data_IF_539635544903
#
_entry.id   IF_539635544903
#
_cell.length_a   1.000
_cell.length_b   1.000
_cell.length_c   1.000
_cell.angle_alpha   90.00
_cell.angle_beta   90.00
_cell.angle_gamma   90.00
#
_symmetry.space_group_name_H-M   'P 1'
#
loop_
_entity.id
_entity.type
_entity.pdbx_description
1 polymer ?
#
# COMPACT_ATOMS: atom_id res chain seq x y z
N UNK A 1 0.72 29.07 -49.02
CA UNK A 1 1.53 28.35 -49.06
C UNK A 1 2.27 29.17 -47.74
N UNK A 2 2.80 30.58 -46.98
CA UNK A 2 3.35 30.82 -45.91
C UNK A 2 2.85 30.23 -44.51
N UNK A 3 1.11 30.22 -44.57
CA UNK A 3 0.46 29.78 -43.36
C UNK A 3 0.63 28.04 -43.51
N UNK A 4 1.37 27.02 -44.52
CA UNK A 4 1.06 25.89 -44.20
C UNK A 4 2.75 25.57 -44.17
N UNK A 5 3.11 26.45 -44.21
CA UNK A 5 5.01 25.89 -43.65
C UNK A 5 4.79 26.42 -42.44
N UNK A 6 3.96 27.95 -41.79
CA UNK A 6 4.24 27.59 -40.18
C UNK A 6 3.65 27.28 -39.62
N UNK A 7 2.38 26.91 -40.08
CA UNK A 7 1.70 25.51 -39.53
C UNK A 7 2.87 24.23 -39.44
N UNK A 8 3.41 23.73 -39.86
CA UNK A 8 4.67 22.45 -40.01
C UNK A 8 5.79 22.57 -39.14
N UNK A 9 6.14 24.11 -39.30
CA UNK A 9 7.32 24.45 -38.64
C UNK A 9 6.53 24.15 -36.99
N UNK A 10 5.63 25.05 -36.95
CA UNK A 10 5.19 24.68 -35.36
C UNK A 10 4.16 23.24 -34.69
N UNK A 11 3.82 22.83 -35.87
CA UNK A 11 3.87 20.95 -35.94
C UNK A 11 5.34 20.46 -35.47
N UNK A 12 6.28 20.56 -36.25
CA UNK A 12 8.09 20.28 -35.83
C UNK A 12 8.01 20.63 -34.17
N UNK A 13 8.05 22.50 -33.64
CA UNK A 13 8.19 22.28 -33.19
C UNK A 13 7.23 22.55 -31.47
N UNK A 14 6.45 21.79 -31.58
CA UNK A 14 5.47 21.20 -30.78
C UNK A 14 5.64 19.55 -30.50
N UNK A 15 6.07 18.79 -31.24
CA UNK A 15 6.78 17.26 -30.74
C UNK A 15 7.19 17.72 -29.74
N UNK A 16 6.97 16.23 -28.89
CA UNK A 16 8.03 15.99 -27.67
C UNK A 16 9.49 16.19 -27.23
N UNK A 17 9.67 15.78 -29.06
CA UNK A 17 11.43 15.57 -29.02
C UNK A 17 12.45 16.53 -28.90
N UNK A 18 11.78 17.95 -29.38
CA UNK A 18 11.95 19.21 -28.96
C UNK A 18 12.04 19.85 -27.19
N UNK A 19 11.35 19.55 -26.77
CA UNK A 19 10.69 20.09 -25.83
C UNK A 19 10.93 18.98 -24.27
N UNK A 20 11.54 17.72 -24.40
CA UNK A 20 11.89 16.89 -23.42
C UNK A 20 13.28 17.40 -23.36
N UNK A 21 13.83 17.33 -21.86
CA UNK A 21 14.63 17.71 -20.76
C UNK A 21 15.65 16.07 -21.27
N UNK A 22 17.05 15.88 -20.83
CA UNK A 22 17.26 14.76 -20.55
C UNK A 22 16.88 13.97 -19.12
N UNK A 23 16.14 14.18 -17.93
CA UNK A 23 15.63 13.98 -16.96
C UNK A 23 14.65 13.28 -17.60
N UNK A 24 13.45 13.74 -18.56
CA UNK A 24 12.19 12.92 -18.84
C UNK A 24 12.69 12.13 -20.02
N UNK A 25 13.61 11.94 -20.91
CA UNK A 25 13.94 10.43 -21.15
C UNK A 25 14.78 9.19 -20.22
N UNK A 26 15.11 10.19 -19.28
CA UNK A 26 15.44 9.10 -18.16
C UNK A 26 14.46 8.38 -17.59
N UNK A 27 13.20 9.53 -17.24
CA UNK A 27 12.29 8.88 -17.07
C UNK A 27 11.13 7.91 -17.47
N UNK A 28 11.11 7.81 -18.35
CA UNK A 28 10.75 7.01 -20.00
C UNK A 28 11.30 5.85 -20.10
N UNK A 29 12.71 6.03 -19.70
CA UNK A 29 12.93 4.51 -19.88
C UNK A 29 12.93 3.98 -18.26
N UNK A 30 13.35 4.70 -16.89
CA UNK A 30 12.17 4.14 -15.74
C UNK A 30 10.87 3.59 -15.86
N UNK A 31 10.00 4.16 -16.33
CA UNK A 31 8.69 3.78 -17.10
C UNK A 31 8.58 2.21 -17.51
N UNK A 32 9.58 2.54 -18.43
CA UNK A 32 9.46 1.01 -19.35
C UNK A 32 10.00 0.20 -18.76
N UNK A 33 11.28 0.47 -18.12
CA UNK A 33 11.60 -0.63 -16.85
C UNK A 33 10.37 -1.35 -15.65
N UNK A 34 9.70 -0.37 -15.13
CA UNK A 34 8.60 -0.90 -14.14
C UNK A 34 7.17 -1.49 -14.82
N UNK A 35 7.00 -1.15 -16.33
CA UNK A 35 6.44 -1.67 -17.20
C UNK A 35 6.93 -3.45 -17.45
N UNK A 36 8.08 -3.57 -17.68
CA UNK A 36 8.79 -4.81 -18.00
C UNK A 36 8.26 -5.80 -16.69
N UNK A 37 9.05 -4.68 -15.72
CA UNK A 37 8.49 -5.96 -14.19
C UNK A 37 7.31 -6.06 -14.06
N UNK A 38 6.64 -5.38 -14.36
CA UNK A 38 5.30 -5.82 -14.22
C UNK A 38 4.55 -7.09 -15.06
N UNK A 39 4.67 -6.69 -16.28
CA UNK A 39 4.08 -6.97 -17.46
C UNK A 39 4.98 -8.71 -17.27
N UNK A 40 6.74 -8.99 -17.38
CA UNK A 40 7.52 -9.76 -17.61
C UNK A 40 7.56 -10.40 -16.59
N UNK A 41 8.01 -10.22 -15.38
CA UNK A 41 8.01 -10.47 -13.73
C UNK A 41 7.00 -10.39 -13.02
N UNK A 42 5.64 -10.42 -13.67
CA UNK A 42 4.30 -10.02 -12.68
C UNK A 42 4.40 -9.73 -10.89
N UNK A 43 5.14 -8.74 -11.34
CA UNK A 43 5.53 -7.78 -10.19
C UNK A 43 3.90 -6.84 -9.99
N UNK A 44 3.03 -7.04 -9.20
CA UNK A 44 1.70 -6.49 -8.57
C UNK A 44 1.22 -5.49 -10.13
N UNK A 45 0.67 -6.73 -11.25
CA UNK A 45 0.62 -5.81 -12.60
C UNK A 45 -0.63 -5.13 -12.46
N UNK A 46 -1.74 -5.25 -11.59
CA UNK A 46 -2.65 -4.35 -11.18
C UNK A 46 -2.55 -3.39 -10.97
N UNK A 47 -1.21 -2.58 -10.27
CA UNK A 47 -1.01 -1.41 -9.68
C UNK A 47 -0.09 -1.08 -10.46
N UNK A 48 1.42 -1.64 -10.58
CA UNK A 48 2.65 -1.34 -11.36
C UNK A 48 2.13 -0.73 -12.73
N UNK A 49 1.49 -1.68 -13.23
CA UNK A 49 0.87 -1.17 -14.82
C UNK A 49 0.35 0.26 -15.12
N UNK A 50 -0.81 0.78 -14.46
CA UNK A 50 -0.90 1.67 -14.54
C UNK A 50 -0.54 2.84 -14.27
N UNK A 51 0.93 2.83 -12.94
CA UNK A 51 1.42 3.75 -12.12
C UNK A 51 2.82 4.01 -13.18
N UNK A 52 3.35 2.97 -13.76
CA UNK A 52 4.10 3.11 -15.09
C UNK A 52 4.00 3.35 -16.30
N UNK A 53 2.48 4.01 -16.60
CA UNK A 53 1.83 4.04 -17.73
C UNK A 53 1.73 5.47 -17.45
N UNK A 54 1.62 5.91 -16.25
CA UNK A 54 0.59 6.99 -15.87
C UNK A 54 2.49 7.54 -16.15
N UNK A 55 3.54 7.55 -15.24
CA UNK A 55 4.89 7.99 -15.27
C UNK A 55 5.56 8.05 -16.88
N UNK A 56 5.11 7.62 -18.00
CA UNK A 56 5.28 7.61 -19.02
C UNK A 56 4.75 8.60 -19.49
N UNK A 57 3.88 8.42 -19.22
CA UNK A 57 2.52 9.74 -20.07
C UNK A 57 2.85 11.34 -19.49
N UNK A 58 3.15 11.49 -17.79
CA UNK A 58 3.78 12.52 -17.90
C UNK A 58 5.16 13.38 -18.06
N UNK A 59 6.04 12.18 -18.23
CA UNK A 59 7.38 12.47 -19.31
C UNK A 59 7.58 12.62 -20.28
N UNK A 60 6.50 12.62 -21.25
CA UNK A 60 6.38 12.68 -22.56
C UNK A 60 5.26 13.97 -22.68
N UNK A 61 4.11 13.86 -21.76
CA UNK A 61 3.32 14.91 -21.96
C UNK A 61 3.58 15.79 -20.81
N UNK A 62 3.88 16.75 -19.66
CA UNK A 62 3.60 17.13 -18.62
C UNK A 62 2.36 17.93 -18.70
N UNK A 63 1.61 18.65 -19.33
CA UNK A 63 0.22 19.55 -19.42
C UNK A 63 -1.14 18.55 -19.26
N UNK A 64 -0.07 17.08 -18.94
CA UNK A 64 -1.22 15.74 -18.76
C UNK A 64 -1.67 16.15 -17.23
N UNK A 65 -0.86 16.71 -16.42
CA UNK A 65 -1.38 16.77 -15.51
C UNK A 65 -1.40 18.56 -14.49
N UNK A 66 -1.09 19.38 -15.54
CA UNK A 66 -1.10 20.81 -14.94
C UNK A 66 -2.79 21.15 -14.45
N UNK A 67 -2.64 21.79 -13.83
CA UNK A 67 -3.68 22.21 -12.54
C UNK A 67 -4.52 23.24 -13.37
N UNK A 68 -5.89 23.19 -13.49
CA UNK A 68 -6.45 24.05 -14.04
C UNK A 68 -6.08 25.57 -13.88
N UNK A 69 -5.63 26.17 -12.54
CA UNK A 69 -5.33 27.87 -12.33
C UNK A 69 -4.25 27.95 -13.27
N UNK A 70 -3.39 26.33 -13.46
CA UNK A 70 -1.89 27.09 -13.78
C UNK A 70 -2.42 26.76 -15.99
N UNK A 71 -3.28 26.08 -16.09
CA UNK A 71 -3.47 25.88 -17.41
C UNK A 71 -4.15 27.04 -18.37
N UNK A 72 -3.67 27.58 -19.78
CA UNK A 72 -4.05 28.44 -19.96
C UNK A 72 -5.12 28.84 -20.83
N UNK A 73 -6.00 27.89 -20.65
CA UNK A 73 -7.51 27.51 -21.05
C UNK A 73 -8.56 27.45 -19.82
N UNK A 74 -7.92 27.10 -18.71
CA UNK A 74 -8.68 27.42 -17.38
C UNK A 74 -8.97 25.40 -17.15
N UNK A 75 -8.49 25.16 -18.20
CA UNK A 75 -9.25 23.50 -17.79
C UNK A 75 -8.37 22.75 -17.58
N UNK A 76 -7.69 21.72 -15.76
CA UNK A 76 -6.84 20.89 -16.21
C UNK A 76 -6.46 20.15 -16.83
N UNK A 77 -5.17 19.13 -17.18
CA UNK A 77 -5.09 18.26 -17.75
C UNK A 77 -5.91 16.97 -17.05
N UNK A 78 -6.04 15.62 -18.16
CA UNK A 78 -6.65 15.15 -17.62
C UNK A 78 -6.68 13.78 -16.35
N UNK A 79 -5.43 13.90 -15.98
CA UNK A 79 -4.91 13.29 -14.85
C UNK A 79 -5.12 14.04 -14.00
N UNK A 80 -4.73 15.50 -13.80
CA UNK A 80 -5.11 16.66 -12.74
C UNK A 80 -6.35 15.93 -11.86
N UNK A 81 -7.84 15.52 -12.93
CA UNK A 81 -9.01 15.39 -11.82
C UNK A 81 -8.56 14.50 -11.26
N UNK A 82 -8.10 13.34 -11.35
CA UNK A 82 -7.78 12.14 -10.76
C UNK A 82 -7.03 12.31 -9.73
N UNK A 83 -5.63 12.60 -10.03
CA UNK A 83 -5.22 13.33 -8.51
C UNK A 83 -5.78 14.20 -7.60
N UNK A 84 -6.57 14.51 -8.16
CA UNK A 84 -7.60 15.44 -7.06
C UNK A 84 -8.45 14.66 -6.19
N UNK A 85 -8.88 13.55 -6.94
CA UNK A 85 -9.64 12.24 -6.16
C UNK A 85 -8.59 11.35 -5.18
N UNK A 86 -7.42 11.82 -5.72
CA UNK A 86 -6.31 11.01 -4.65
C UNK A 86 -6.40 12.27 -3.38
N UNK A 87 -5.77 13.27 -3.39
CA UNK A 87 -5.49 14.14 -2.74
C UNK A 87 -7.06 14.53 -1.78
N UNK A 88 -7.59 14.53 -2.44
CA UNK A 88 -9.53 14.71 -1.51
C UNK A 88 -9.38 12.77 -0.72
N UNK A 89 -8.29 12.11 -0.74
CA UNK A 89 -8.64 10.89 -0.07
C UNK A 89 -10.08 9.89 -0.64
N UNK A 90 -10.42 9.79 -1.58
CA UNK A 90 -11.50 9.59 -2.31
C UNK A 90 -11.13 7.91 -2.50
N UNK A 91 -10.38 8.10 -3.10
CA UNK A 91 -9.42 6.89 -4.22
C UNK A 91 -9.35 5.65 -3.18
N UNK A 92 -8.49 5.99 -2.22
CA UNK A 92 -7.70 5.20 -1.35
C UNK A 92 -8.69 4.87 -0.49
N UNK A 93 -10.13 5.47 0.19
CA UNK A 93 -11.05 5.01 0.93
C UNK A 93 -11.45 4.26 0.33
N UNK A 94 -12.29 4.38 -1.40
CA UNK A 94 -12.94 2.93 -1.98
C UNK A 94 -11.92 2.15 -2.35
N UNK A 95 -10.37 1.85 -2.30
CA UNK A 95 -9.78 0.92 -2.08
C UNK A 95 -10.28 -0.05 -0.98
N UNK A 96 -9.92 0.98 0.84
CA UNK A 96 -10.36 -0.25 1.30
C UNK A 96 -11.53 -0.93 1.42
N UNK A 97 -12.66 -0.14 0.82
CA UNK A 97 -13.74 -0.73 0.61
C UNK A 97 -13.51 -1.97 0.19
N UNK A 98 -13.04 -1.92 -1.02
CA UNK A 98 -12.84 -3.10 -2.23
C UNK A 98 -12.12 -4.06 -1.21
N UNK A 99 -10.82 -3.70 -0.94
CA UNK A 99 -10.42 -4.30 0.03
C UNK A 99 -11.03 -5.49 0.97
N UNK A 100 -11.78 -4.73 1.68
CA UNK A 100 -12.84 -5.43 2.76
C UNK A 100 -14.04 -5.92 2.14
N UNK A 101 -14.06 -5.79 1.12
CA UNK A 101 -15.08 -6.49 -0.03
C UNK A 101 -14.93 -7.85 -0.14
N UNK A 102 -13.15 -8.45 -0.35
CA UNK A 102 -12.24 -9.24 -0.86
C UNK A 102 -11.60 -10.07 0.85
N UNK A 103 -11.52 -9.49 1.31
CA UNK A 103 -10.92 -10.02 2.87
C UNK A 103 -11.64 -10.83 3.51
N UNK A 104 -11.39 -12.07 3.73
CA UNK A 104 -12.06 -12.83 4.91
C UNK A 104 -10.91 -12.54 6.43
N UNK A 105 -12.13 -11.67 7.43
CA UNK A 105 -11.58 -11.82 8.72
C UNK A 105 -11.85 -12.51 9.87
N UNK A 106 -12.29 -14.42 9.20
CA UNK A 106 -12.22 -15.48 9.90
C UNK A 106 -11.30 -15.43 10.34
N UNK A 107 -9.73 -15.80 10.03
CA UNK A 107 -8.81 -16.13 11.00
C UNK A 107 -8.48 -15.43 11.75
N UNK A 108 -9.08 -14.40 11.87
CA UNK A 108 -8.56 -13.38 12.62
C UNK A 108 -9.68 -12.79 14.24
N UNK A 109 -10.60 -13.58 13.41
CA UNK A 109 -11.90 -13.91 14.25
C UNK A 109 -11.66 -14.89 15.46
N UNK A 110 -10.60 -16.01 14.83
CA UNK A 110 -11.19 -17.14 14.99
C UNK A 110 -9.44 -17.22 16.37
N UNK A 111 -8.46 -16.59 15.83
CA UNK A 111 -7.51 -16.32 16.68
C UNK A 111 -6.93 -14.91 17.64
N UNK A 112 -8.14 -14.31 17.75
CA UNK A 112 -7.46 -12.60 18.20
C UNK A 112 -6.06 -12.12 18.58
N UNK A 113 -5.30 -13.20 19.36
CA UNK A 113 -4.43 -12.98 19.39
C UNK A 113 -3.54 -12.51 18.07
N UNK A 114 -3.43 -12.88 17.21
CA UNK A 114 -3.03 -12.43 15.91
C UNK A 114 -2.98 -10.86 15.65
N UNK A 115 -3.65 -10.10 16.19
CA UNK A 115 -3.89 -8.28 16.34
C UNK A 115 -2.10 -8.10 17.05
N UNK A 116 -1.77 -8.92 18.18
CA UNK A 116 -0.71 -8.49 18.23
C UNK A 116 0.41 -8.93 17.80
N UNK A 117 0.27 -9.15 16.82
CA UNK A 117 1.34 -9.60 15.21
C UNK A 117 1.23 -8.61 14.04
N UNK A 118 0.22 -8.04 14.24
CA UNK A 118 0.02 -7.07 13.69
C UNK A 118 0.46 -5.78 14.05
N UNK A 119 0.12 -5.27 15.19
CA UNK A 119 0.92 -4.32 15.86
C UNK A 119 1.66 -4.37 16.11
N UNK A 120 2.85 -5.64 16.37
CA UNK A 120 3.94 -5.71 15.94
C UNK A 120 4.98 -4.97 14.62
N UNK A 121 4.16 -5.48 13.92
CA UNK A 121 4.85 -5.20 12.12
C UNK A 121 4.63 -3.91 12.08
N UNK A 122 3.98 -2.99 12.42
CA UNK A 122 3.64 -1.47 12.65
C UNK A 122 4.91 -0.84 13.26
N UNK A 123 6.35 -1.32 13.96
CA UNK A 123 7.18 -1.14 14.21
C UNK A 123 8.24 -0.45 13.09
N UNK A 124 7.75 -1.42 11.94
CA UNK A 124 8.29 -0.54 10.78
C UNK A 124 7.97 0.86 10.54
N UNK A 125 6.07 1.02 10.72
CA UNK A 125 5.82 2.95 10.66
C UNK A 125 7.00 3.77 11.13
N UNK A 126 7.62 3.02 12.61
CA UNK A 126 7.64 4.03 13.51
C UNK A 126 9.27 4.27 13.15
N UNK A 127 10.15 2.74 12.61
CA UNK A 127 11.67 2.97 12.23
C UNK A 127 11.26 4.17 10.50
N UNK A 128 10.85 4.19 10.34
CA UNK A 128 10.71 4.80 9.13
C UNK A 128 10.49 6.71 9.80
N UNK A 129 9.44 6.57 10.37
CA UNK A 129 9.08 8.09 10.99
C UNK A 129 10.42 8.52 11.55
N UNK A 130 11.17 7.67 12.35
CA UNK A 130 12.21 8.35 13.27
C UNK A 130 13.46 8.91 12.25
N UNK A 131 13.67 7.60 11.26
CA UNK A 131 14.36 7.69 10.05
C UNK A 131 14.33 8.93 8.98
N UNK A 132 13.45 9.04 9.02
CA UNK A 132 13.06 10.23 7.71
C UNK A 132 13.17 11.68 8.63
N UNK A 133 12.82 11.62 10.00
CA UNK A 133 13.64 12.90 10.98
C UNK A 133 14.71 13.15 10.82
N UNK A 134 15.81 11.82 11.04
CA UNK A 134 17.09 11.48 11.13
C UNK A 134 17.82 12.02 10.01
N UNK A 135 16.85 11.99 8.75
CA UNK A 135 17.27 12.48 7.28
C UNK A 135 16.64 13.89 6.76
N UNK A 136 16.44 14.90 8.11
CA UNK A 136 15.82 15.61 7.46
C UNK A 136 14.32 16.45 7.16
N UNK A 137 13.42 15.25 7.21
CA UNK A 137 12.18 15.61 7.04
C UNK A 137 12.00 16.18 7.84
N UNK A 138 10.34 17.47 7.76
CA UNK A 138 9.70 17.52 8.49
C UNK A 138 9.07 17.08 9.24
N UNK A 139 7.99 16.96 10.30
CA UNK A 139 7.29 15.98 10.91
C UNK A 139 5.95 15.29 10.27
N UNK A 140 5.71 16.37 9.51
CA UNK A 140 4.51 16.17 8.55
C UNK A 140 4.82 14.72 6.89
N UNK A 141 5.84 14.93 6.74
CA UNK A 141 6.42 14.32 5.67
C UNK A 141 6.70 13.32 6.06
N UNK A 142 7.59 13.21 7.21
CA UNK A 142 8.13 11.77 7.94
C UNK A 142 7.12 11.11 8.11
N UNK A 143 5.80 11.74 8.54
CA UNK A 143 4.93 10.52 8.78
C UNK A 143 4.13 10.19 7.74
N UNK A 144 3.94 11.28 6.79
CA UNK A 144 3.42 10.38 5.88
C UNK A 144 4.27 9.28 4.86
N UNK A 145 5.41 9.46 4.81
CA UNK A 145 6.95 8.64 4.47
C UNK A 145 6.65 7.21 4.99
N UNK A 146 6.79 7.43 6.20
CA UNK A 146 6.78 6.45 7.64
C UNK A 146 5.17 4.83 7.08
N UNK A 147 4.52 5.21 6.79
CA UNK A 147 3.43 4.74 6.19
C UNK A 147 4.03 3.32 5.46
N UNK A 148 5.18 3.15 4.54
CA UNK A 148 5.46 3.20 3.68
C UNK A 148 6.66 1.48 4.39
N UNK A 149 7.02 2.09 5.68
CA UNK A 149 7.15 0.92 6.83
C UNK A 149 6.16 -0.29 6.81
N UNK A 150 4.83 -0.18 6.54
CA UNK A 150 3.92 -0.99 7.28
C UNK A 150 3.09 -1.48 5.57
N UNK A 151 3.55 -1.30 4.63
CA UNK A 151 3.45 -2.37 2.95
C UNK A 151 2.20 -1.84 2.81
N UNK A 152 1.67 -0.59 3.14
CA UNK A 152 0.14 -0.57 2.74
C UNK A 152 0.25 0.75 1.20
N UNK A 153 0.07 0.92 0.23
CA UNK A 153 0.04 1.97 -0.91
C UNK A 153 -0.89 2.74 -0.41
N UNK A 154 -2.24 2.40 -0.18
CA UNK A 154 -3.55 3.22 -0.27
C UNK A 154 -3.19 4.07 0.84
N UNK A 155 -2.76 3.44 1.90
CA UNK A 155 -2.74 4.52 3.23
C UNK A 155 -1.85 5.42 3.06
N UNK A 156 -0.44 4.91 2.94
CA UNK A 156 0.30 6.28 2.52
C UNK A 156 0.26 6.97 1.61
N UNK A 157 -0.65 7.14 0.44
CA UNK A 157 -1.31 8.11 -0.14
C UNK A 157 -2.43 8.83 0.34
N UNK A 158 -3.25 8.20 0.85
CA UNK A 158 -4.17 9.40 2.20
C UNK A 158 -3.62 9.26 2.99
N UNK A 159 -2.55 9.39 4.12
CA UNK A 159 -1.74 9.99 4.61
C UNK A 159 -1.19 11.38 4.09
N UNK A 160 -0.13 11.19 2.87
CA UNK A 160 0.33 12.45 2.35
C UNK A 160 -0.68 13.45 1.69
N UNK A 161 -1.81 13.10 1.35
CA UNK A 161 -3.04 13.79 0.91
C UNK A 161 -3.25 14.72 2.18
N UNK A 162 -3.61 13.84 3.14
CA UNK A 162 -3.90 14.88 4.38
C UNK A 162 -3.36 15.12 5.01
N UNK A 163 -1.97 15.42 4.95
CA UNK A 163 -1.10 16.00 5.51
C UNK A 163 -0.15 17.14 4.50
N UNK A 164 -1.55 17.37 3.47
CA UNK A 164 -0.71 18.09 2.62
C UNK A 164 0.48 18.11 2.21
N UNK A 165 1.19 16.79 1.99
CA UNK A 165 2.49 16.14 1.49
C UNK A 165 2.56 16.22 -0.09
N UNK A 166 1.81 16.71 -0.55
CA UNK A 166 1.42 16.70 -2.25
C UNK A 166 2.78 16.48 -3.06
N UNK A 167 4.01 17.15 -2.88
CA UNK A 167 4.90 16.77 -3.48
C UNK A 167 5.77 15.82 -3.18
N UNK A 168 5.19 14.66 -2.51
CA UNK A 168 5.82 13.44 -2.18
C UNK A 168 4.87 12.32 -2.28
N UNK A 169 3.67 12.52 -2.81
CA UNK A 169 3.02 11.39 -2.90
C UNK A 169 3.12 10.62 -4.24
N UNK A 170 3.89 11.08 -5.70
CA UNK A 170 4.41 10.23 -6.07
C UNK A 170 6.03 9.16 -5.32
N UNK A 171 7.19 9.93 -5.56
CA UNK A 171 7.82 9.01 -4.37
C UNK A 171 7.35 8.15 -3.65
N UNK A 172 6.81 8.45 -2.84
CA UNK A 172 5.67 7.97 -1.34
C UNK A 172 4.96 6.46 -2.11
N UNK A 173 4.30 6.64 -3.25
CA UNK A 173 3.43 5.93 -3.81
C UNK A 173 4.12 5.01 -4.85
N UNK A 174 4.91 4.89 -5.59
CA UNK A 174 6.34 4.21 -6.10
C UNK A 174 6.77 3.20 -5.18
N UNK A 175 7.35 4.25 -4.20
CA UNK A 175 8.43 3.27 -3.09
C UNK A 175 7.56 2.28 -2.49
N UNK A 176 6.23 2.60 -1.95
CA UNK A 176 5.42 1.65 -1.34
C UNK A 176 4.49 0.57 -2.31
N UNK A 177 3.63 0.81 -3.35
CA UNK A 177 4.04 -0.27 -4.18
C UNK A 177 5.02 -1.04 -4.82
N UNK A 178 6.29 -0.39 -5.28
CA UNK A 178 7.42 -1.24 -5.38
C UNK A 178 7.68 -2.11 -4.55
N UNK A 179 7.47 -1.81 -3.32
CA UNK A 179 7.82 -2.52 -1.64
C UNK A 179 6.79 -3.78 -1.79
N UNK A 180 5.49 -3.73 -2.26
CA UNK A 180 4.48 -4.55 -1.81
C UNK A 180 4.97 -5.75 -3.31
N UNK A 181 5.39 -5.29 -4.63
CA UNK A 181 5.81 -6.49 -5.01
C UNK A 181 6.64 -6.98 -4.44
N UNK A 182 7.79 -6.37 -3.80
CA UNK A 182 8.90 -7.14 -3.46
C UNK A 182 8.81 -7.99 -2.43
N UNK A 183 7.86 -8.07 -1.73
CA UNK A 183 7.43 -9.11 -0.67
C UNK A 183 8.35 -10.38 -0.63
N UNK A 184 7.68 -10.81 -1.61
CA UNK A 184 8.42 -12.41 -1.66
C UNK A 184 10.13 -12.33 -1.84
N UNK A 185 10.47 -11.60 -2.11
CA UNK A 185 11.78 -11.21 -2.48
C UNK A 185 12.72 -10.81 -0.85
N UNK A 186 11.89 -9.81 -0.33
CA UNK A 186 12.23 -9.40 0.38
C UNK A 186 12.01 -9.95 2.40
N UNK A 187 11.23 -10.58 2.19
CA UNK A 187 10.89 -11.22 3.57
C UNK A 187 11.59 -12.39 3.65
N UNK A 188 11.72 -13.48 2.71
CA UNK A 188 12.08 -14.59 3.22
C UNK A 188 13.46 -14.67 4.14
N UNK A 189 14.60 -13.88 3.67
CA UNK A 189 15.93 -13.84 4.06
C UNK A 189 16.10 -13.40 5.08
N UNK A 190 14.89 -12.29 5.53
CA UNK A 190 14.25 -11.78 7.65
C UNK A 190 14.25 -12.79 7.91
N UNK A 191 12.86 -13.42 7.08
CA UNK A 191 12.47 -14.60 8.00
C UNK A 191 13.83 -15.56 8.27
N UNK A 192 14.36 -16.16 7.68
CA UNK A 192 15.24 -17.21 7.94
C UNK A 192 16.49 -16.80 8.45
N UNK A 193 17.20 -15.62 8.63
CA UNK A 193 17.78 -14.78 9.40
C UNK A 193 17.61 -15.08 10.99
N UNK A 194 16.44 -14.34 10.94
CA UNK A 194 15.87 -14.60 12.43
C UNK A 194 14.86 -15.93 13.44
N UNK A 195 14.83 -17.31 12.20
CA UNK A 195 14.29 -18.36 12.73
C UNK A 195 15.08 -19.31 12.42
N UNK A 196 15.16 -20.19 13.19
CA UNK A 196 16.17 -21.44 13.32
C UNK A 196 14.61 -22.63 12.61
N UNK A 197 15.27 -23.68 11.84
CA UNK A 197 15.10 -24.51 11.10
C UNK A 197 13.67 -25.29 12.15
N UNK A 198 13.89 -25.51 13.29
CA UNK A 198 12.98 -26.11 13.73
C UNK A 198 11.99 -24.98 14.21
N UNK A 199 12.10 -24.10 14.57
CA UNK A 199 10.75 -22.86 14.98
C UNK A 199 10.02 -22.76 13.30
N UNK A 200 10.61 -23.06 12.52
CA UNK A 200 9.95 -23.15 10.88
C UNK A 200 9.11 -24.12 10.73
N UNK A 201 9.18 -25.39 11.02
CA UNK A 201 8.79 -26.46 11.13
C UNK A 201 7.70 -26.44 12.03
N UNK A 202 7.62 -25.53 12.84
CA UNK A 202 6.05 -25.93 14.21
C UNK A 202 5.10 -25.80 12.86
N UNK A 203 4.21 -26.91 13.44
CA UNK A 203 2.91 -27.02 12.85
C UNK A 203 1.60 -26.50 14.08
N UNK A 204 1.16 -25.44 13.32
CA UNK A 204 -0.55 -24.99 14.41
C UNK A 204 -1.27 -25.73 14.28
N UNK A 205 -2.68 -25.94 15.40
CA UNK A 205 -3.36 -26.49 15.24
C UNK A 205 -4.22 -25.77 14.87
N UNK A 206 -5.47 -26.93 14.22
CA UNK A 206 -6.77 -25.80 13.42
C UNK A 206 -7.31 -24.76 14.06
N UNK A 207 -7.38 -23.89 13.32
CA UNK A 207 -8.73 -22.49 14.19
C UNK A 207 -9.93 -22.82 14.23
N UNK A 208 -10.01 -22.77 15.28
CA UNK A 208 -11.73 -23.06 15.31
C UNK A 208 -12.72 -22.58 14.48
N UNK A 209 -13.77 -23.10 14.47
CA UNK A 209 -14.42 -22.32 12.93
C UNK A 209 -15.36 -21.26 13.54
N UNK A 210 -15.07 -20.48 12.79
CA UNK A 210 -16.44 -18.69 13.23
C UNK A 210 -17.85 -18.92 12.53
N UNK A 211 -18.60 -18.29 13.55
CA UNK A 211 -20.21 -18.86 13.26
C UNK A 211 -20.34 -17.31 12.13
N UNK A 212 -21.78 -17.17 11.40
CA UNK A 212 -22.01 -16.49 11.09
C UNK A 212 -21.96 -15.25 11.44
N UNK A 213 -22.44 -15.32 12.34
CA UNK A 213 -22.87 -13.95 13.51
C UNK A 213 -21.58 -13.08 13.72
N UNK A 214 -20.97 -14.12 14.13
CA UNK A 214 -19.21 -13.55 14.57
C UNK A 214 -18.90 -12.86 13.13
N UNK A 215 -18.96 -12.97 12.15
CA UNK A 215 -18.25 -12.27 10.88
C UNK A 215 -19.04 -11.22 10.43
N UNK A 216 -20.28 -11.71 11.08
CA UNK A 216 -21.48 -10.11 10.69
C UNK A 216 -21.45 -9.03 11.77
N UNK A 217 -21.16 -9.56 12.96
CA UNK A 217 -20.71 -8.15 13.79
C UNK A 217 -19.51 -8.17 13.99
N UNK A 218 -18.30 -8.71 13.68
CA UNK A 218 -16.95 -8.24 13.62
C UNK A 218 -16.89 -6.48 13.17
N UNK A 219 -16.93 -6.66 11.84
CA UNK A 219 -17.34 -5.12 10.81
C UNK A 219 -17.81 -4.31 12.10
N UNK A 220 -18.96 -4.27 12.48
CA UNK A 220 -19.78 -3.48 13.17
C UNK A 220 -19.16 -3.09 14.33
N UNK A 221 -18.50 -4.12 14.89
CA UNK A 221 -18.01 -3.57 16.11
C UNK A 221 -16.95 -2.87 16.06
N UNK A 222 -15.82 -3.60 15.13
CA UNK A 222 -14.39 -2.94 14.98
C UNK A 222 -14.65 -1.21 14.44
N UNK A 223 -15.59 -1.17 13.48
CA UNK A 223 -15.79 0.25 13.44
C UNK A 223 -16.67 1.19 14.53
N UNK A 224 -16.91 0.90 15.46
CA UNK A 224 -17.89 1.51 16.47
C UNK A 224 -16.41 1.58 17.68
N UNK A 225 -15.60 0.15 17.65
CA UNK A 225 -14.75 0.62 19.01
C UNK A 225 -13.41 1.65 18.01
N UNK A 226 -12.88 1.01 16.95
CA UNK A 226 -11.77 2.69 16.61
C UNK A 226 -11.99 3.63 16.39
N UNK A 227 -13.55 3.70 15.91
CA UNK A 227 -13.72 5.15 15.23
C UNK A 227 -13.91 5.86 16.39
N UNK A 228 -14.64 5.34 16.93
CA UNK A 228 -15.16 5.89 18.59
C UNK A 228 -13.61 6.37 19.50
N UNK A 229 -12.70 5.88 19.52
CA UNK A 229 -11.27 5.82 20.12
C UNK A 229 -10.40 6.95 19.07
N UNK A 230 -9.98 6.48 18.22
CA UNK A 230 -9.66 7.45 17.10
C UNK A 230 -10.06 7.71 15.51
N UNK A 231 -11.30 8.72 15.84
CA UNK A 231 -12.79 9.44 14.98
C UNK A 231 -11.95 9.99 13.65
N UNK A 232 -10.66 10.29 13.18
CA UNK A 232 -9.83 10.00 12.41
C UNK A 232 -9.66 9.28 10.96
N UNK A 233 -9.86 7.95 11.78
CA UNK A 233 -9.36 6.24 10.85
C UNK A 233 -11.11 6.13 10.14
N UNK A 234 -12.19 6.67 10.44
CA UNK A 234 -13.33 6.33 9.57
C UNK A 234 -13.44 6.37 8.20
N UNK A 235 -12.31 7.18 7.67
CA UNK A 235 -12.25 7.07 6.33
C UNK A 235 -11.57 5.56 5.72
N UNK A 236 -10.79 5.41 6.47
CA UNK A 236 -10.32 4.01 6.06
C UNK A 236 -10.80 3.19 6.72
N UNK A 237 -11.04 2.96 7.97
CA UNK A 237 -11.65 1.65 8.27
C UNK A 237 -13.06 1.42 8.72
N UNK A 238 -13.78 2.41 8.57
CA UNK A 238 -14.77 2.34 8.18
C UNK A 238 -15.40 2.12 6.94
N UNK A 239 -14.59 2.23 5.78
CA UNK A 239 -15.06 1.78 4.23
C UNK A 239 -14.34 0.16 4.31
N UNK A 240 -13.34 0.27 4.89
CA UNK A 240 -12.80 -1.22 4.91
C UNK A 240 -13.74 -2.61 5.84
N UNK A 241 -14.19 -1.99 6.29
CA UNK A 241 -15.43 -2.35 7.67
C UNK A 241 -16.91 -2.55 6.72
N UNK A 242 -16.96 -1.84 5.66
CA UNK A 242 -18.45 -1.28 5.14
C UNK A 242 -18.21 -2.44 4.24
N UNK A 243 -17.24 -2.65 3.46
CA UNK A 243 -17.02 -3.53 1.94
C UNK A 243 -17.10 -5.03 2.62
N UNK A 244 -16.36 -5.26 4.12
CA UNK A 244 -16.77 -6.23 4.44
C UNK A 244 -17.78 -7.01 5.09
N UNK A 245 -18.75 -5.50 5.60
CA UNK A 245 -20.27 -6.43 6.04
C UNK A 245 -21.17 -6.60 4.85
N UNK A 246 -20.43 -5.80 3.23
CA UNK A 246 -21.14 -6.39 2.62
C UNK A 246 -21.09 -8.11 2.10
N UNK A 247 -20.17 -8.29 2.16
CA UNK A 247 -19.96 -9.99 1.93
C UNK A 247 -20.26 -10.71 2.95
N UNK A 248 -19.91 -10.48 4.29
CA UNK A 248 -20.46 -11.44 5.12
C UNK A 248 -22.23 -11.53 5.79
N UNK A 249 -22.96 -10.25 5.65
CA UNK A 249 -23.78 -10.29 5.73
C UNK A 249 -24.61 -11.01 4.32
N UNK A 250 -24.51 -11.20 3.32
CA UNK A 250 -24.88 -12.03 2.46
C UNK A 250 -26.29 -11.53 1.63
N UNK A 251 -26.58 -10.10 2.02
CA UNK A 251 -28.01 -10.08 1.72
C UNK A 251 -27.91 -8.84 0.50
N UNK A 252 -26.59 -8.26 -0.18
CA UNK A 252 -25.92 -7.57 -0.92
C UNK A 252 -25.18 -7.79 -1.80
N UNK A 253 -25.38 -8.79 -2.16
CA UNK A 253 -24.62 -9.76 -3.24
C UNK A 253 -23.73 -8.29 -4.19
N UNK A 254 -24.43 -8.14 -4.56
CA UNK A 254 -24.47 -6.98 -6.20
C UNK A 254 -23.10 -5.88 -5.21
N UNK A 255 -23.72 -5.64 -4.01
CA UNK A 255 -22.60 -4.57 -4.07
C UNK A 255 -21.01 -5.00 -3.69
N UNK A 256 -21.37 -6.44 -2.88
CA UNK A 256 -20.28 -6.82 -3.24
C UNK A 256 -19.29 -7.29 -4.44
N UNK A 257 -20.17 -8.13 -5.09
CA UNK A 257 -19.52 -8.34 -6.35
C UNK A 257 -19.05 -6.84 -7.37
N UNK A 258 -19.72 -5.57 -7.14
CA UNK A 258 -19.41 -4.34 -7.72
C UNK A 258 -18.03 -3.64 -6.91
N UNK A 259 -18.02 -3.67 -5.47
CA UNK A 259 -16.74 -3.43 -4.38
C UNK A 259 -15.66 -4.36 -5.02
N UNK A 260 -16.00 -5.69 -4.47
CA UNK A 260 -14.37 -6.27 -5.04
C UNK A 260 -14.17 -6.60 -6.52
N UNK A 261 -14.51 -6.20 -7.85
CA UNK A 261 -13.93 -6.19 -9.00
C UNK A 261 -14.38 -4.72 -9.63
N UNK A 262 -15.26 -4.35 -10.26
CA UNK A 262 -15.60 -3.33 -11.12
C UNK A 262 -15.48 -2.41 -10.23
N UNK A 263 -15.50 -1.67 -9.25
CA UNK A 263 -15.16 -0.54 -8.38
C UNK A 263 -13.81 -0.46 -8.12
N UNK A 264 -13.21 -1.35 -7.80
CA UNK A 264 -11.87 -1.37 -7.69
C UNK A 264 -11.04 -1.47 -8.17
N UNK A 265 -11.22 -2.10 -9.96
CA UNK A 265 -10.51 -1.96 -10.99
C UNK A 265 -10.48 -0.63 -11.60
N UNK A 266 -11.61 0.16 -11.23
CA UNK A 266 -11.61 1.48 -11.97
C UNK A 266 -11.27 2.29 -10.98
N UNK A 267 -11.10 2.14 -9.84
CA UNK A 267 -10.15 3.37 -8.67
C UNK A 267 -8.66 2.87 -8.75
N UNK A 268 -8.47 1.47 -8.85
CA UNK A 268 -6.79 1.29 -9.29
C UNK A 268 -6.16 1.73 -10.66
N UNK A 269 -7.18 1.83 -11.60
CA UNK A 269 -7.11 2.72 -12.68
C UNK A 269 -6.54 3.90 -12.67
N UNK A 270 -7.31 4.71 -12.24
CA UNK A 270 -7.47 5.91 -11.59
C UNK A 270 -6.23 6.69 -10.68
N UNK A 271 -6.06 5.79 -9.53
CA UNK A 271 -5.53 6.19 -8.85
C UNK A 271 -4.00 5.51 -9.17
N UNK A 272 -3.56 4.76 -10.23
CA UNK A 272 -2.35 4.71 -10.72
C UNK A 272 -1.88 5.43 -11.42
N UNK A 273 -2.94 5.46 -12.47
CA UNK A 273 -2.57 6.82 -13.43
C UNK A 273 -1.92 7.78 -12.91
N UNK A 274 -2.93 8.83 -11.72
CA UNK A 274 -2.49 9.53 -11.35
C UNK A 274 -1.45 9.86 -10.53
N UNK A 275 -1.49 9.04 -9.82
CA UNK A 275 -0.01 8.75 -8.63
C UNK A 275 1.48 8.62 -9.65
N UNK A 276 1.31 8.13 -11.04
CA UNK A 276 2.32 7.80 -11.95
C UNK A 276 2.68 9.12 -12.62
N UNK A 277 1.72 9.85 -12.97
CA UNK A 277 1.66 11.32 -13.29
C UNK A 277 2.19 12.22 -12.07
N UNK A 278 2.57 12.11 -11.19
CA UNK A 278 3.28 13.05 -9.95
C UNK A 278 4.52 12.36 -10.30
N UNK A 279 5.21 11.65 -10.65
CA UNK A 279 6.55 11.29 -11.17
C UNK A 279 7.19 11.74 -12.34
N UNK A 280 6.74 13.01 -12.43
CA UNK A 280 8.02 13.83 -13.40
C UNK A 280 9.47 13.64 -12.88
N UNK A 281 10.32 14.28 -14.06
CA UNK A 281 11.31 14.04 -13.80
C UNK A 281 12.05 14.99 -12.46
N UNK A 282 11.56 15.99 -12.69
CA UNK A 282 11.68 16.80 -11.29
C UNK A 282 11.11 16.58 -10.20
N UNK A 283 10.20 15.47 -10.30
CA UNK A 283 9.58 15.46 -8.99
C UNK A 283 10.35 14.07 -8.34
N UNK A 284 10.68 13.46 -9.54
CA UNK A 284 11.19 11.74 -8.83
C UNK A 284 12.41 11.81 -9.17
N UNK A 285 13.91 12.77 -9.61
CA UNK A 285 15.15 12.52 -10.33
C UNK A 285 15.55 13.67 -8.44
N UNK A 286 15.68 13.07 -7.79
CA UNK A 286 16.02 14.18 -6.77
C UNK A 286 16.41 13.44 -5.21
N UNK A 287 17.18 13.61 -4.54
CA UNK A 287 18.06 13.28 -3.53
C UNK A 287 16.73 12.65 -2.41
N UNK A 288 15.93 13.32 -2.39
CA UNK A 288 14.69 13.17 -1.43
C UNK A 288 13.46 11.89 -1.87
N UNK A 289 13.75 11.78 -3.01
CA UNK A 289 12.93 10.43 -3.74
C UNK A 289 13.84 9.25 -3.49
N UNK A 290 15.45 9.09 -3.27
CA UNK A 290 16.25 8.17 -2.94
C UNK A 290 16.13 8.05 -1.82
N UNK A 291 16.44 9.01 -0.94
CA UNK A 291 16.01 9.02 0.72
C UNK A 291 14.70 7.81 0.91
N UNK A 292 13.99 8.36 0.49
CA UNK A 292 12.36 8.25 0.44
C UNK A 292 12.73 6.58 0.18
N UNK A 293 12.97 6.14 -1.28
CA UNK A 293 13.54 4.59 -1.22
C UNK A 293 14.37 4.03 -0.76
N UNK A 294 14.83 4.17 -0.01
CA UNK A 294 16.17 3.65 0.89
C UNK A 294 15.18 3.26 2.36
N UNK A 295 14.76 4.49 2.62
CA UNK A 295 14.33 4.35 3.94
C UNK A 295 13.13 3.31 4.23
N UNK A 296 12.02 3.05 3.35
CA UNK A 296 10.88 2.38 2.87
C UNK A 296 11.65 1.27 2.64
N UNK A 297 12.47 0.50 2.31
CA UNK A 297 13.34 -0.36 2.13
C UNK A 297 13.73 -1.03 3.62
N UNK A 298 13.95 -0.26 4.52
CA UNK A 298 14.69 -0.30 5.44
C UNK A 298 13.91 -0.86 6.52
N UNK A 299 12.88 -0.08 6.79
CA UNK A 299 11.81 -0.02 7.18
C UNK A 299 10.53 -1.06 7.04
N UNK A 300 10.37 -1.25 6.08
CA UNK A 300 9.74 -2.43 5.51
C UNK A 300 10.32 -4.10 5.84
N UNK A 301 11.59 -4.02 5.82
CA UNK A 301 12.52 -4.98 6.77
C UNK A 301 12.38 -5.22 7.89
N UNK A 302 12.35 -3.65 9.02
CA UNK A 302 11.91 -3.98 10.29
C UNK A 302 10.87 -4.00 10.88
N UNK A 303 9.60 -3.97 10.18
CA UNK A 303 8.55 -4.19 10.08
C UNK A 303 8.28 -6.11 10.23
N UNK A 304 8.49 -5.99 8.98
CA UNK A 304 9.15 -7.82 8.84
C UNK A 304 9.80 -8.73 10.14
N UNK A 305 11.05 -7.77 10.60
CA UNK A 305 11.79 -8.46 11.88
C UNK A 305 11.32 -8.25 12.91
N UNK A 306 10.38 -7.18 12.98
CA UNK A 306 9.86 -7.11 14.56
C UNK A 306 8.48 -8.00 14.46
N UNK A 307 7.45 -8.35 13.80
CA UNK A 307 7.04 -9.33 13.44
C UNK A 307 6.97 -10.78 13.71
N UNK A 308 8.36 -11.01 13.29
CA UNK A 308 9.07 -12.03 13.48
C UNK A 308 9.11 -12.65 15.07
N UNK A 309 10.39 -11.64 15.43
CA UNK A 309 10.67 -11.84 16.80
C UNK A 309 9.21 -11.51 17.55
N UNK A 310 8.48 -11.21 17.51
CA UNK A 310 6.90 -11.30 18.70
C UNK A 310 6.34 -12.39 18.54
N UNK A 311 6.58 -12.70 17.09
CA UNK A 311 5.88 -14.45 16.77
C UNK A 311 7.09 -15.18 17.58
N UNK A 312 8.34 -14.95 17.60
CA UNK A 312 8.95 -15.73 18.72
C UNK A 312 8.61 -15.94 20.08
N UNK A 313 8.56 -14.34 20.17
CA UNK A 313 7.82 -14.13 22.06
C UNK A 313 6.69 -15.06 21.90
N UNK A 314 6.07 -15.02 20.92
CA UNK A 314 4.70 -15.97 21.23
C UNK A 314 4.55 -17.41 21.36
N UNK A 315 5.42 -17.73 20.51
CA UNK A 315 6.22 -18.88 20.51
C UNK A 315 6.35 -19.53 21.80
N UNK A 316 7.51 -18.99 22.28
CA UNK A 316 8.00 -19.27 23.43
C UNK A 316 6.98 -18.97 24.43
N UNK A 317 6.53 -18.02 25.02
CA UNK A 317 5.01 -18.24 25.69
C UNK A 317 4.21 -19.06 25.77
N UNK A 318 4.01 -20.03 25.03
CA UNK A 318 2.91 -20.82 23.97
C UNK A 318 3.16 -21.96 24.23
N UNK A 319 4.48 -22.30 24.48
CA UNK A 319 5.18 -24.02 24.61
C UNK A 319 5.67 -24.41 23.45
N UNK A 320 5.89 -23.46 22.28
CA UNK A 320 6.11 -24.24 20.96
C UNK A 320 4.54 -24.81 20.03
N UNK A 321 3.97 -23.86 20.46
CA UNK A 321 2.53 -23.76 19.25
C UNK A 321 2.24 -22.64 18.01
N UNK A 322 2.99 -21.55 18.98
CA UNK A 322 2.88 -20.83 17.40
C UNK A 322 4.05 -20.86 16.63
N UNK A 323 4.03 -21.00 15.20
CA UNK A 323 4.87 -21.19 14.63
C UNK A 323 5.54 -19.01 14.26
N UNK A 324 7.00 -19.09 14.47
CA UNK A 324 7.39 -17.49 14.45
C UNK A 324 6.57 -16.82 12.73
N UNK A 325 7.29 -17.71 11.82
CA UNK A 325 6.79 -16.66 10.82
C UNK A 325 5.76 -16.36 10.36
N UNK A 326 4.37 -16.39 11.28
CA UNK A 326 3.05 -15.89 11.04
C UNK A 326 3.69 -14.50 11.23
N UNK A 327 4.01 -14.28 12.14
CA UNK A 327 4.20 -12.70 12.78
C UNK A 327 4.84 -12.08 10.94
N UNK A 328 5.65 -12.44 10.80
CA UNK A 328 6.38 -11.76 9.26
C UNK A 328 5.46 -10.85 8.46
N UNK A 329 3.77 -12.19 8.40
CA UNK A 329 2.65 -11.14 8.17
C UNK A 329 1.92 -9.75 8.67
N UNK A 330 2.59 -9.62 9.64
CA UNK A 330 1.55 -8.76 10.10
C UNK A 330 2.08 -7.29 9.38
N UNK A 331 2.42 -7.29 8.42
CA UNK A 331 2.68 -5.88 7.40
C UNK A 331 0.78 -6.32 6.60
N UNK A 332 0.70 -4.96 6.17
CA UNK A 332 -0.42 -4.76 5.39
C UNK A 332 -0.42 -5.25 4.25
N UNK A 333 0.02 -5.86 3.33
CA UNK A 333 0.91 -6.54 1.91
C UNK A 333 -0.50 -8.20 1.91
N UNK A 334 -1.76 -7.80 2.02
CA UNK A 334 -2.48 -9.14 1.68
C UNK A 334 -3.28 -9.30 0.17
N UNK A 335 -3.13 -10.34 0.55
CA UNK A 335 -2.48 -11.25 0.70
C UNK A 335 -1.04 -11.93 0.63
N UNK A 336 -0.59 -11.31 -0.11
CA UNK A 336 1.00 -11.60 -0.14
C UNK A 336 1.96 -11.87 0.76
N UNK A 337 2.47 -11.22 1.97
CA UNK A 337 2.86 -11.53 3.24
C UNK A 337 2.31 -12.63 3.62
N UNK A 338 0.97 -13.12 3.91
CA UNK A 338 0.58 -14.61 4.45
C UNK A 338 1.24 -15.67 3.51
N UNK A 339 1.04 -15.75 1.56
CA UNK A 339 1.98 -16.43 1.24
C UNK A 339 2.98 -16.97 1.05
N UNK A 340 4.22 -15.75 1.46
CA UNK A 340 5.51 -15.80 1.72
C UNK A 340 5.01 -16.53 3.05
N UNK A 341 4.93 -16.52 4.32
CA UNK A 341 4.73 -16.73 5.30
C UNK A 341 4.79 -18.37 4.76
N UNK A 342 3.81 -18.75 4.59
CA UNK A 342 2.75 -20.36 3.81
C UNK A 342 4.12 -20.68 2.74
N UNK A 343 5.02 -20.22 1.84
CA UNK A 343 6.08 -20.61 1.09
C UNK A 343 7.08 -20.89 2.50
N UNK A 344 7.64 -19.88 2.95
CA UNK A 344 8.92 -20.03 3.79
C UNK A 344 8.86 -21.30 4.93
N UNK A 345 7.58 -21.84 5.17
CA UNK A 345 7.35 -22.58 6.14
C UNK A 345 7.11 -24.16 5.47
N UNK A 346 6.49 -24.25 4.13
CA UNK A 346 6.50 -25.22 3.35
C UNK A 346 7.97 -25.53 3.12
N UNK A 347 8.94 -24.73 2.71
CA UNK A 347 9.97 -25.23 2.14
C UNK A 347 11.35 -26.46 3.25
N UNK A 348 10.62 -26.16 4.81
CA UNK A 348 11.13 -26.75 5.54
C UNK A 348 10.03 -28.03 6.11
N UNK A 349 9.31 -27.88 5.69
CA UNK A 349 8.07 -29.01 5.95
C UNK A 349 6.83 -28.95 5.08
N UNK A 350 7.17 -29.73 3.99
CA UNK A 350 5.43 -29.69 2.61
C UNK A 350 4.46 -29.69 3.57
N UNK A 351 4.07 -30.49 4.92
CA UNK A 351 2.99 -31.16 5.56
C UNK A 351 2.53 -29.44 5.98
N UNK A 352 3.31 -28.46 6.55
CA UNK A 352 2.95 -27.23 7.11
C UNK A 352 2.07 -26.32 6.78
N UNK A 353 0.80 -26.35 6.86
CA UNK A 353 -0.19 -25.50 6.35
C UNK A 353 -0.21 -24.03 7.67
N UNK A 354 0.39 -22.94 6.97
CA UNK A 354 0.34 -21.78 7.98
C UNK A 354 -0.11 -20.93 6.85
N UNK A 355 -0.82 -21.31 5.86
CA UNK A 355 -1.34 -19.71 5.32
C UNK A 355 -2.66 -19.07 6.27
N UNK A 356 -3.59 -19.82 6.56
CA UNK A 356 -4.88 -19.46 6.96
C UNK A 356 -4.37 -18.82 8.39
N UNK A 357 -3.35 -19.17 9.37
CA UNK A 357 -2.94 -19.15 10.03
C UNK A 357 -1.93 -17.47 10.13
N UNK A 358 -1.54 -17.25 9.22
CA UNK A 358 -0.96 -15.96 8.56
C UNK A 358 -1.80 -15.01 7.92
N UNK A 359 -3.01 -15.34 8.02
CA UNK A 359 -4.12 -14.63 6.89
C UNK A 359 -4.95 -13.51 8.76
N UNK A 360 -4.49 -14.19 9.78
CA UNK A 360 -5.18 -13.53 11.16
C UNK A 360 -4.35 -12.01 10.54
N UNK A 361 -2.73 -12.31 11.75
CA UNK A 361 -2.17 -11.12 11.58
C UNK A 361 -2.15 -10.04 10.31
N UNK A 362 -1.95 -10.91 9.03
CA UNK A 362 -1.77 -10.35 8.12
C UNK A 362 -3.20 -8.87 7.76
N UNK A 363 -4.75 -9.28 8.30
CA UNK A 363 -5.65 -8.52 8.14
C UNK A 363 -5.60 -7.61 9.25
N UNK A 364 -5.21 -8.10 10.35
CA UNK A 364 -4.60 -7.18 11.41
C UNK A 364 -4.04 -6.13 11.02
N UNK A 365 -2.72 -6.17 10.45
CA UNK A 365 -1.82 -5.19 9.84
C UNK A 365 -2.86 -4.40 9.33
N UNK A 366 -3.63 -4.52 8.54
CA UNK A 366 -4.17 -3.09 7.35
C UNK A 366 -5.01 -2.34 8.61
N UNK A 367 -5.73 -3.11 9.67
CA UNK A 367 -6.21 -2.20 10.68
C UNK A 367 -5.03 -1.46 10.77
N UNK A 368 -3.75 -2.36 11.51
CA UNK A 368 -2.86 -1.20 12.28
C UNK A 368 -2.57 -0.32 11.59
N UNK A 369 -2.65 0.03 10.59
CA UNK A 369 -1.69 0.58 9.54
C UNK A 369 -2.35 1.89 9.43
N UNK A 370 -4.02 1.43 9.17
CA UNK A 370 -4.75 2.69 9.02
C UNK A 370 -5.37 3.46 10.57
N UNK A 371 -5.18 2.27 11.46
CA UNK A 371 -4.78 3.01 13.00
C UNK A 371 -3.28 4.15 12.99
N UNK A 372 -2.12 3.84 12.89
CA UNK A 372 -0.94 4.55 12.46
C UNK A 372 -1.42 5.69 11.65
N UNK A 373 -2.12 5.62 10.59
CA UNK A 373 -2.35 7.00 9.55
C UNK A 373 -3.20 7.96 10.69
N UNK A 374 -4.42 7.54 11.03
CA UNK A 374 -5.30 8.14 11.96
C UNK A 374 -4.80 8.86 13.04
N UNK A 375 -3.53 7.94 13.71
CA UNK A 375 -2.96 8.88 15.10
C UNK A 375 -1.94 9.48 14.62
N UNK A 376 -1.09 9.50 13.30
CA UNK A 376 -0.62 10.95 12.73
C UNK A 376 -2.12 11.97 12.71
N UNK A 377 -2.64 11.68 11.70
CA UNK A 377 -3.48 13.39 11.66
C UNK A 377 -4.16 13.60 13.29
N UNK A 378 -4.26 12.76 14.06
CA UNK A 378 -4.99 13.21 15.44
C UNK A 378 -3.72 14.08 15.80
N UNK A 379 -2.71 13.55 16.19
CA UNK A 379 -1.24 14.07 16.37
C UNK A 379 -0.96 15.82 15.79
N UNK A 380 -1.28 15.76 14.17
CA UNK A 380 -1.26 16.75 13.52
C UNK A 380 -2.80 17.60 13.58
N UNK A 381 -3.49 17.72 14.13
CA UNK A 381 -4.94 18.10 14.34
C UNK A 381 -5.51 18.17 12.45
N UNK A 382 -5.09 17.42 12.07
CA UNK A 382 -6.18 17.34 10.47
C UNK A 382 -7.30 16.38 10.94
N UNK A 383 -8.15 16.84 10.16
CA UNK A 383 -9.52 15.65 10.18
C UNK A 383 -10.47 15.69 9.11
#
# INVERSE_FOLDING_TARGET
MSYFLSTLDNLVHQTAFFNLTVGNYIMIAVACFFLYLAIAKQYEPLLLVPIAFGMLLVNIYPDIILSAEEAPNGAGGLLYYFYKLDELAILPSLIFMGVGAQTDFGPLIANPKSFLLGAAAQFGIFVAYFGAIFMGFNDKAAAAISIIGGADGPTSIFLAGKLGQTALLGPIAVAAYSYMSLVPIIQPPIMKLFTTKKERAIKMGQLRPVSKLEKILFPIIITIVVCMVLPTTAPLIGMLMLGNLFKESGVVRQLTETASNAMMYIVVIFLGTSVGATTSAEAFLNLNTIKIVVLGLVAFAFGTFAGVIFGKIMCVATGGKVNPLIGSAGVSAVPMAARVSQKVGSEEDPTNFLLMHAMGPNVAGVIGTAVCAGTFMAMFGVF
#
